data_IF_331182320849
#
_entry.id   IF_331182320849
#
_cell.length_a   1.000
_cell.length_b   1.000
_cell.length_c   1.000
_cell.angle_alpha   90.00
_cell.angle_beta   90.00
_cell.angle_gamma   90.00
#
_symmetry.space_group_name_H-M   'P 1'
#
loop_
_entity.id
_entity.type
_entity.pdbx_description
1 polymer ?
#
# COMPACT_ATOMS: atom_id res chain seq x y z
N UNK A 1 -5.16 0.53 11.35
CA UNK A 1 -5.59 -0.03 9.87
C UNK A 1 -5.48 -1.93 10.39
N UNK A 2 -6.62 -2.49 10.02
CA UNK A 2 -6.54 -3.74 10.49
C UNK A 2 -5.65 -4.13 9.34
N UNK A 3 -4.63 -5.08 9.71
CA UNK A 3 -3.89 -5.53 8.51
C UNK A 3 -5.07 -6.69 8.88
N UNK A 4 -6.05 -7.82 7.75
CA UNK A 4 -6.34 -8.71 7.68
C UNK A 4 -5.63 -9.71 7.61
N UNK A 5 -5.41 -10.44 9.36
CA UNK A 5 -4.13 -11.53 9.18
C UNK A 5 -4.98 -12.94 8.29
N UNK A 6 -4.36 -12.77 7.19
CA UNK A 6 -4.16 -13.67 5.98
C UNK A 6 -2.90 -14.82 5.52
N UNK A 7 -2.82 -15.59 4.99
CA UNK A 7 -2.07 -16.27 4.11
C UNK A 7 -0.53 -15.57 3.28
N UNK A 8 -1.17 -13.89 2.58
CA UNK A 8 -1.40 -13.54 2.05
C UNK A 8 -0.10 -12.57 2.53
N UNK A 9 -0.46 -12.11 3.66
CA UNK A 9 0.65 -10.98 4.34
C UNK A 9 0.96 -11.70 5.43
N UNK A 10 1.13 -12.95 5.92
CA UNK A 10 2.02 -13.75 6.41
C UNK A 10 3.26 -14.38 5.50
N UNK A 11 3.14 -14.50 4.72
CA UNK A 11 3.97 -14.59 3.19
C UNK A 11 4.94 -13.66 3.45
N UNK A 12 4.01 -12.39 2.51
CA UNK A 12 4.71 -11.24 2.77
C UNK A 12 5.46 -10.86 3.99
N UNK A 13 5.05 -10.94 4.84
CA UNK A 13 6.04 -10.69 6.09
C UNK A 13 7.27 -11.76 6.29
N UNK A 14 6.79 -12.72 6.46
CA UNK A 14 7.90 -13.84 6.34
C UNK A 14 9.42 -13.54 5.35
N UNK A 15 8.87 -13.10 3.90
CA UNK A 15 9.82 -13.10 2.96
C UNK A 15 10.68 -11.65 3.33
N UNK A 16 9.80 -10.81 4.18
CA UNK A 16 10.35 -9.40 4.66
C UNK A 16 11.66 -9.75 5.80
N UNK A 17 10.83 -10.58 6.24
CA UNK A 17 11.94 -10.79 7.93
C UNK A 17 13.16 -11.88 7.24
N UNK A 18 12.83 -12.57 6.16
CA UNK A 18 14.50 -13.61 5.86
C UNK A 18 15.15 -12.56 5.15
N UNK A 19 14.56 -11.47 4.47
CA UNK A 19 15.57 -10.86 3.77
C UNK A 19 16.33 -9.99 4.95
N UNK A 20 15.48 -9.26 5.54
CA UNK A 20 16.32 -8.61 6.53
C UNK A 20 17.05 -9.17 7.37
N UNK A 21 16.83 -10.66 7.86
CA UNK A 21 17.94 -11.10 8.77
C UNK A 21 18.96 -11.29 7.71
N UNK A 22 19.09 -11.92 6.42
CA UNK A 22 20.37 -11.84 5.51
C UNK A 22 20.88 -10.50 5.19
N UNK A 23 20.29 -9.49 5.10
CA UNK A 23 21.25 -8.33 4.83
C UNK A 23 21.40 -8.18 6.61
N UNK A 24 21.11 -7.66 7.71
CA UNK A 24 21.81 -7.67 8.68
C UNK A 24 22.84 -8.54 8.96
N UNK A 25 22.66 -9.94 8.26
CA UNK A 25 24.38 -10.78 8.70
C UNK A 25 25.32 -10.22 7.53
N UNK A 26 24.82 -9.66 5.97
CA UNK A 26 25.94 -9.53 5.01
C UNK A 26 25.72 -10.46 4.30
N UNK A 27 24.36 -11.23 3.99
CA UNK A 27 24.55 -12.29 3.33
C UNK A 27 23.54 -12.09 2.40
N UNK A 28 22.78 -11.04 2.18
CA UNK A 28 21.52 -10.99 1.42
C UNK A 28 22.37 -11.68 -0.28
N UNK A 29 23.01 -11.14 -0.39
CA UNK A 29 23.31 -12.16 -2.34
C UNK A 29 23.23 -13.39 -2.37
N UNK A 30 24.45 -13.92 -1.35
CA UNK A 30 24.06 -15.23 -1.53
C UNK A 30 22.59 -16.05 -1.15
N UNK A 31 22.13 -15.49 0.36
CA UNK A 31 20.99 -16.01 0.75
C UNK A 31 19.63 -15.75 0.02
N UNK A 32 19.32 -14.74 -0.64
CA UNK A 32 18.25 -14.28 -1.53
C UNK A 32 17.94 -15.46 -2.27
N UNK A 33 18.40 -15.99 -2.84
CA UNK A 33 18.14 -17.07 -3.96
C UNK A 33 17.31 -18.20 -3.35
N UNK A 34 18.08 -18.52 -2.09
CA UNK A 34 17.45 -19.61 -1.29
C UNK A 34 15.99 -19.47 -0.46
N UNK A 35 15.40 -18.54 -0.75
CA UNK A 35 14.24 -17.82 0.32
C UNK A 35 13.21 -19.16 -0.51
N UNK A 36 12.92 -18.87 -1.85
CA UNK A 36 11.52 -19.68 -2.31
C UNK A 36 11.59 -20.72 -2.02
N UNK A 37 13.08 -21.37 -2.38
CA UNK A 37 13.14 -23.24 -1.82
C UNK A 37 12.97 -23.23 0.05
N UNK A 38 13.25 -22.57 0.50
CA UNK A 38 13.39 -22.55 1.88
C UNK A 38 11.77 -22.81 2.64
N UNK A 39 10.79 -21.57 1.87
CA UNK A 39 9.68 -21.68 2.08
C UNK A 39 8.69 -22.65 1.09
N UNK A 40 9.17 -23.52 0.25
CA UNK A 40 8.31 -24.39 -0.22
C UNK A 40 9.51 -25.28 -0.66
N UNK A 41 9.70 -26.23 0.47
CA UNK A 41 10.94 -27.31 0.36
C UNK A 41 10.46 -28.59 -0.65
N UNK A 42 11.16 -29.64 -0.81
CA UNK A 42 10.90 -30.72 -1.81
C UNK A 42 10.06 -31.43 -1.03
N UNK A 43 8.92 -31.71 -1.50
CA UNK A 43 7.29 -32.99 -0.36
C UNK A 43 6.53 -31.52 0.29
N UNK A 44 6.76 -30.78 0.09
CA UNK A 44 5.74 -29.45 0.81
C UNK A 44 4.44 -29.37 -0.08
N UNK A 45 3.30 -29.65 0.62
CA UNK A 45 2.03 -29.37 -0.42
C UNK A 45 1.97 -27.94 -0.92
N UNK A 46 1.39 -28.12 -2.24
CA UNK A 46 1.47 -26.96 -2.78
C UNK A 46 0.57 -25.80 -2.57
N UNK A 47 0.50 -24.39 -2.66
CA UNK A 47 -0.78 -23.71 -2.46
C UNK A 47 -1.45 -23.93 -3.84
N UNK A 48 -0.66 -24.12 -4.98
CA UNK A 48 -1.01 -23.33 -6.25
C UNK A 48 -1.24 -25.01 -6.32
N UNK A 49 -0.87 -24.99 -8.50
CA UNK A 49 -1.10 -26.44 -8.99
C UNK A 49 0.36 -27.53 -8.97
N UNK A 50 1.54 -26.29 -8.03
CA UNK A 50 2.95 -27.15 -8.01
C UNK A 50 3.72 -26.24 -7.29
N UNK A 51 4.91 -27.47 -7.04
CA UNK A 51 5.77 -26.77 -5.93
C UNK A 51 7.09 -25.90 -6.93
N UNK A 52 6.33 -25.87 -7.61
CA UNK A 52 7.63 -24.96 -8.86
C UNK A 52 6.97 -23.73 -9.29
N UNK A 53 5.88 -23.91 -9.46
CA UNK A 53 4.78 -22.34 -9.45
C UNK A 53 4.76 -21.87 -8.36
N UNK A 54 4.63 -22.22 -7.22
CA UNK A 54 5.06 -21.80 -5.88
C UNK A 54 6.41 -20.97 -5.51
N UNK A 55 7.07 -21.95 -5.92
CA UNK A 55 8.42 -20.93 -5.68
C UNK A 55 8.55 -20.16 -6.75
N UNK A 56 8.06 -20.06 -8.29
CA UNK A 56 8.55 -18.66 -9.15
C UNK A 56 7.37 -18.00 -8.29
N UNK A 57 6.29 -18.09 -7.66
CA UNK A 57 5.61 -16.62 -6.88
C UNK A 57 6.06 -16.14 -5.94
N UNK A 58 7.06 -16.84 -5.35
CA UNK A 58 7.79 -16.50 -4.04
C UNK A 58 9.09 -15.77 -4.30
N UNK A 59 9.64 -16.00 -5.50
CA UNK A 59 10.39 -15.46 -6.11
C UNK A 59 10.18 -14.14 -6.75
N UNK A 60 8.89 -13.98 -7.64
CA UNK A 60 8.46 -12.60 -7.43
C UNK A 60 8.11 -11.96 -6.91
N UNK A 61 7.81 -12.59 -5.26
CA UNK A 61 7.50 -11.37 -4.10
C UNK A 61 8.75 -11.44 -3.70
N UNK A 62 10.08 -11.62 -3.42
CA UNK A 62 11.34 -11.70 -3.33
C UNK A 62 11.66 -10.77 -3.73
N UNK A 63 11.51 -10.30 -4.92
CA UNK A 63 12.34 -8.85 -6.05
C UNK A 63 10.93 -7.98 -5.61
N UNK A 64 10.20 -8.16 -5.57
CA UNK A 64 8.87 -6.54 -5.15
C UNK A 64 9.80 -6.86 -3.86
N UNK A 65 10.50 -7.12 -2.84
CA UNK A 65 11.15 -6.75 -1.62
C UNK A 65 12.33 -6.57 -1.33
N UNK A 66 13.10 -6.91 -2.29
CA UNK A 66 14.28 -6.29 -2.92
C UNK A 66 14.18 -5.07 -3.50
N UNK A 67 13.03 -4.29 -3.74
CA UNK A 67 12.71 -2.63 -4.23
C UNK A 67 12.48 -2.73 -5.79
N UNK A 68 12.29 -3.85 -6.75
CA UNK A 68 12.24 -3.84 -8.09
C UNK A 68 10.74 -4.64 -8.37
N UNK A 69 10.44 -3.61 -9.24
CA UNK A 69 9.30 -3.66 -10.20
C UNK A 69 8.98 -5.27 -10.86
N UNK A 70 8.08 -5.89 -11.49
CA UNK A 70 7.84 -6.86 -12.25
C UNK A 70 7.40 -6.69 -14.16
N UNK A 71 7.66 -5.36 -14.17
CA UNK A 71 7.73 -4.83 -15.80
C UNK A 71 8.17 -5.31 -16.58
N UNK A 72 9.59 -5.03 -15.98
CA UNK A 72 10.82 -5.52 -17.16
C UNK A 72 10.87 -6.85 -16.82
N UNK A 73 10.40 -8.01 -16.29
CA UNK A 73 10.85 -9.01 -15.56
C UNK A 73 11.62 -9.82 -16.38
N UNK A 74 12.86 -10.31 -16.16
CA UNK A 74 13.87 -11.52 -16.86
C UNK A 74 13.97 -12.64 -15.63
N UNK A 75 13.16 -13.53 -16.97
CA UNK A 75 13.20 -14.93 -15.93
C UNK A 75 15.06 -15.90 -16.24
N UNK A 76 15.70 -15.43 -16.74
CA UNK A 76 16.87 -15.40 -16.84
C UNK A 76 17.84 -14.77 -15.40
N UNK A 77 17.91 -13.59 -14.95
CA UNK A 77 17.99 -12.93 -14.32
C UNK A 77 18.39 -14.10 -12.56
N UNK A 78 19.04 -13.97 -11.99
CA UNK A 78 19.21 -14.60 -10.85
C UNK A 78 18.72 -13.68 -9.63
N UNK A 79 18.01 -13.91 -8.33
CA UNK A 79 17.37 -13.10 -7.32
C UNK A 79 18.95 -12.95 -6.79
N UNK A 80 20.30 -13.45 -6.66
CA UNK A 80 21.03 -12.85 -6.29
C UNK A 80 21.86 -11.50 -7.00
N UNK A 81 21.46 -11.71 -8.22
CA UNK A 81 21.81 -9.94 -9.09
C UNK A 81 20.66 -8.89 -8.83
N UNK A 82 19.62 -9.34 -8.72
CA UNK A 82 18.51 -8.31 -8.11
C UNK A 82 19.08 -8.01 -6.84
N UNK A 83 19.25 -8.65 -5.39
CA UNK A 83 19.89 -8.85 -4.74
C UNK A 83 20.90 -7.46 -3.99
N UNK A 84 21.96 -7.98 -5.55
CA UNK A 84 23.63 -6.87 -5.44
C UNK A 84 22.98 -5.86 -5.84
N UNK A 85 21.94 -5.60 -7.35
CA UNK A 85 21.90 -4.05 -7.52
C UNK A 85 20.69 -3.30 -6.77
N UNK A 86 20.32 -4.24 -5.74
CA UNK A 86 19.86 -3.65 -4.38
C UNK A 86 20.75 -2.57 -3.43
N UNK A 87 21.94 -3.25 -3.20
CA UNK A 87 23.01 -3.02 -2.25
C UNK A 87 23.54 -2.03 -3.28
N UNK A 88 23.47 -2.02 -4.15
CA UNK A 88 24.31 -0.83 -5.08
C UNK A 88 23.63 0.81 -5.37
N UNK A 89 21.83 0.10 -5.71
CA UNK A 89 20.90 1.56 -5.69
C UNK A 89 21.18 2.32 -4.14
N UNK A 90 21.02 3.93 -5.46
CA UNK A 90 20.99 5.00 -4.17
C UNK A 90 19.70 5.23 -4.52
N UNK A 91 18.93 5.54 -4.70
CA UNK A 91 17.64 5.90 -4.34
C UNK A 91 16.55 4.96 -5.38
N UNK A 92 15.32 4.96 -4.71
CA UNK A 92 13.83 4.19 -4.83
C UNK A 92 13.66 4.45 -6.03
N UNK A 93 13.35 2.93 -7.09
CA UNK A 93 12.77 3.05 -8.66
C UNK A 93 11.52 3.12 -8.78
N UNK A 94 11.20 3.55 -9.73
CA UNK A 94 9.82 3.77 -10.08
C UNK A 94 9.76 2.53 -11.00
N UNK A 95 8.28 2.08 -11.37
CA UNK A 95 7.34 2.09 -10.13
C UNK A 95 6.86 1.98 -9.22
N UNK A 96 6.36 2.22 -7.55
CA UNK A 96 6.05 1.95 -6.58
C UNK A 96 5.38 0.53 -5.88
N UNK A 97 4.90 0.90 -6.89
CA UNK A 97 3.59 -0.17 -6.48
C UNK A 97 3.76 -1.12 -8.37
N UNK A 98 3.35 -2.84 -8.33
CA UNK A 98 3.48 -3.57 -9.31
C UNK A 98 2.60 -4.85 -9.40
N UNK A 99 2.38 -5.81 -10.38
CA UNK A 99 1.70 -6.15 -10.18
C UNK A 99 2.66 -8.11 -10.55
N UNK A 100 2.35 -8.62 -9.95
CA UNK A 100 3.15 -9.98 -9.98
C UNK A 100 2.35 -11.42 -10.81
N UNK A 101 2.43 -11.22 -11.66
CA UNK A 101 2.06 -11.79 -12.99
C UNK A 101 1.45 -13.64 -12.37
N UNK A 102 2.74 -14.02 -11.97
CA UNK A 102 2.45 -15.50 -11.47
C UNK A 102 1.55 -15.76 -10.04
N UNK A 103 1.47 -14.61 -9.25
CA UNK A 103 0.36 -14.90 -7.95
C UNK A 103 -0.99 -14.08 -8.61
N UNK A 104 -0.69 -13.32 -9.60
CA UNK A 104 -2.64 -13.21 -10.32
C UNK A 104 -3.32 -14.34 -10.88
N UNK A 105 -4.14 -14.62 -10.23
CA UNK A 105 -4.66 -15.39 -10.76
C UNK A 105 -5.53 -15.21 -12.04
N UNK A 106 -5.72 -14.07 -13.14
CA UNK A 106 -6.21 -13.84 -14.03
C UNK A 106 -7.61 -13.91 -13.77
N UNK A 107 -8.19 -13.03 -13.09
CA UNK A 107 -10.02 -13.38 -12.35
C UNK A 107 -10.51 -12.94 -13.95
N UNK A 108 -11.91 -14.24 -13.75
CA UNK A 108 -12.48 -13.62 -14.77
C UNK A 108 -13.19 -12.05 -14.59
N UNK A 109 -13.59 -11.57 -15.71
CA UNK A 109 -14.01 -10.29 -15.75
C UNK A 109 -15.45 -10.01 -14.98
N UNK A 110 -15.37 -9.09 -14.41
CA UNK A 110 -16.68 -8.83 -13.63
C UNK A 110 -18.06 -9.66 -13.96
N UNK A 111 -18.98 -10.13 -13.99
CA UNK A 111 -19.82 -10.93 -14.09
C UNK A 111 -21.37 -11.07 -13.13
N UNK A 112 -22.64 -11.58 -13.65
CA UNK A 112 -23.47 -11.93 -12.90
C UNK A 112 -23.21 -13.56 -13.07
N UNK A 113 -23.53 -14.31 -12.39
CA UNK A 113 -23.48 -15.98 -12.63
C UNK A 113 -25.19 -16.33 -11.54
N UNK A 114 -25.66 -17.01 -12.38
CA UNK A 114 -27.14 -18.11 -11.58
C UNK A 114 -26.63 -19.25 -10.77
N UNK A 115 -26.71 -19.50 -9.36
CA UNK A 115 -26.40 -20.28 -8.95
C UNK A 115 -27.64 -21.20 -8.63
N UNK A 116 -26.96 -23.05 -8.16
CA UNK A 116 -28.17 -23.49 -7.76
C UNK A 116 -29.36 -23.12 -7.16
N UNK A 117 -29.75 -21.99 -6.51
CA UNK A 117 -30.60 -21.52 -5.42
C UNK A 117 -31.82 -21.01 -6.52
N UNK A 118 -31.29 -21.27 -7.89
CA UNK A 118 -32.54 -20.55 -8.45
C UNK A 118 -33.95 -21.46 -8.99
N UNK A 119 -34.99 -20.74 -8.39
CA UNK A 119 -35.96 -22.07 -7.92
C UNK A 119 -37.32 -21.36 -9.68
N UNK A 120 -36.32 -21.09 -10.76
CA UNK A 120 -37.03 -20.45 -12.32
C UNK A 120 -38.57 -20.09 -12.04
N UNK A 121 -38.42 -19.03 -10.91
CA UNK A 121 -40.13 -18.58 -10.34
C UNK A 121 -40.83 -18.41 -11.98
N UNK A 122 -42.03 -18.78 -11.45
CA UNK A 122 -43.51 -18.14 -12.48
C UNK A 122 -43.02 -16.48 -12.32
N UNK A 123 -43.07 -15.70 -11.40
CA UNK A 123 -42.73 -14.07 -11.44
C UNK A 123 -41.40 -13.62 -12.80
N UNK A 124 -40.84 -14.43 -13.07
CA UNK A 124 -39.29 -14.14 -13.65
C UNK A 124 -38.76 -12.41 -13.72
N UNK A 125 -38.54 -12.10 -12.27
CA UNK A 125 -38.40 -10.74 -11.86
C UNK A 125 -36.73 -10.31 -12.54
N UNK A 126 -36.41 -11.42 -12.90
CA UNK A 126 -34.51 -10.95 -13.03
C UNK A 126 -34.68 -11.01 -14.75
N UNK A 127 -35.93 -11.39 -15.09
CA UNK A 127 -35.67 -11.96 -16.64
C UNK A 127 -36.52 -10.64 -16.92
N UNK A 128 -37.77 -10.06 -16.65
CA UNK A 128 -38.71 -9.31 -16.75
C UNK A 128 -37.87 -8.01 -16.55
N UNK A 129 -37.27 -7.56 -15.63
CA UNK A 129 -36.39 -6.33 -15.42
C UNK A 129 -34.99 -6.38 -15.99
N UNK A 130 -34.87 -6.80 -17.38
CA UNK A 130 -33.70 -6.87 -17.62
C UNK A 130 -33.54 -6.28 -18.91
N UNK A 131 -32.99 -4.50 -18.61
CA UNK A 131 -32.93 -3.62 -19.63
C UNK A 131 -32.27 -4.27 -20.81
N UNK A 132 -31.41 -5.04 -21.13
CA UNK A 132 -30.77 -5.89 -22.02
C UNK A 132 -31.38 -6.92 -23.13
N UNK A 133 -31.99 -7.47 -22.46
CA UNK A 133 -33.08 -8.98 -22.51
C UNK A 133 -31.72 -10.00 -22.09
N UNK A 134 -31.09 -10.16 -21.82
CA UNK A 134 -29.90 -10.75 -21.57
C UNK A 134 -30.43 -12.14 -20.64
N UNK A 135 -31.48 -11.95 -19.86
CA UNK A 135 -31.82 -13.84 -19.24
C UNK A 135 -32.64 -14.44 -20.02
N UNK A 136 -32.52 -15.49 -19.50
CA UNK A 136 -33.61 -16.50 -20.14
C UNK A 136 -34.05 -17.73 -19.35
N UNK A 137 -35.11 -18.15 -19.39
CA UNK A 137 -35.27 -19.33 -18.04
C UNK A 137 -34.51 -20.51 -19.53
N UNK A 138 -33.89 -21.35 -18.91
CA UNK A 138 -33.67 -22.63 -19.44
C UNK A 138 -34.01 -23.65 -18.57
N UNK A 139 -34.66 -24.77 -19.46
CA UNK A 139 -35.61 -26.09 -18.01
C UNK A 139 -35.80 -25.55 -16.34
N UNK A 140 -34.85 -24.81 -16.03
CA UNK A 140 -35.40 -25.20 -14.24
C UNK A 140 -34.36 -23.95 -13.48
N UNK A 141 -33.54 -23.18 -14.51
CA UNK A 141 -33.01 -21.94 -13.85
C UNK A 141 -32.90 -20.90 -15.03
N UNK A 142 -33.30 -19.47 -14.60
CA UNK A 142 -32.24 -18.79 -15.34
C UNK A 142 -30.43 -18.94 -15.63
N UNK A 143 -30.47 -18.23 -17.11
CA UNK A 143 -29.75 -18.13 -17.60
C UNK A 143 -29.06 -16.63 -18.17
N UNK A 144 -27.88 -16.67 -18.15
CA UNK A 144 -27.78 -15.02 -18.66
C UNK A 144 -26.44 -15.25 -19.73
N UNK A 145 -26.78 -14.49 -20.58
CA UNK A 145 -26.36 -14.10 -21.97
C UNK A 145 -25.38 -13.03 -21.60
N UNK A 146 -23.92 -13.19 -21.55
CA UNK A 146 -22.80 -12.36 -21.49
C UNK A 146 -22.50 -11.68 -22.31
N UNK A 147 -22.85 -11.83 -23.24
CA UNK A 147 -22.72 -10.72 -24.74
C UNK A 147 -23.55 -9.85 -24.57
N UNK A 148 -24.52 -9.93 -24.37
CA UNK A 148 -25.71 -8.84 -23.88
C UNK A 148 -25.90 -8.82 -22.32
N UNK A 149 -25.32 -9.32 -21.46
CA UNK A 149 -25.58 -8.75 -20.02
C UNK A 149 -24.70 -7.28 -20.09
N UNK A 150 -24.47 -6.15 -19.48
CA UNK A 150 -23.94 -4.65 -19.13
C UNK A 150 -23.66 -5.06 -17.94
N UNK A 151 -23.74 -5.87 -17.16
CA UNK A 151 -23.78 -5.92 -15.70
C UNK A 151 -24.42 -4.92 -14.43
N UNK A 152 -25.16 -4.49 -14.84
CA UNK A 152 -25.63 -3.41 -13.96
C UNK A 152 -26.67 -3.96 -12.80
N UNK A 153 -26.63 -5.04 -12.93
CA UNK A 153 -27.00 -5.72 -11.59
C UNK A 153 -28.32 -6.00 -10.46
N UNK A 154 -29.43 -5.23 -11.77
CA UNK A 154 -30.74 -4.93 -11.81
C UNK A 154 -31.37 -6.47 -10.88
N UNK A 155 -30.85 -8.06 -11.94
CA UNK A 155 -30.96 -9.28 -11.63
C UNK A 155 -30.68 -9.66 -10.53
N UNK A 156 -29.53 -9.34 -9.96
CA UNK A 156 -29.31 -9.50 -8.65
C UNK A 156 -30.28 -9.04 -7.35
N UNK A 157 -30.12 -7.31 -7.59
CA UNK A 157 -31.13 -7.15 -6.60
C UNK A 157 -32.75 -7.54 -6.73
N UNK A 158 -33.16 -7.82 -8.03
CA UNK A 158 -34.59 -8.22 -7.83
C UNK A 158 -34.67 -10.16 -7.91
N UNK A 159 -33.63 -10.49 -7.37
CA UNK A 159 -33.73 -11.93 -6.99
C UNK A 159 -34.15 -12.11 -5.60
N UNK A 160 -35.57 -12.53 -5.45
CA UNK A 160 -36.09 -13.17 -3.82
C UNK A 160 -35.07 -13.99 -3.34
N UNK A 161 -34.41 -14.80 -3.93
CA UNK A 161 -33.64 -16.31 -3.76
C UNK A 161 -32.32 -16.13 -3.05
N UNK A 162 -31.74 -14.82 -3.69
CA UNK A 162 -30.62 -14.56 -3.68
C UNK A 162 -29.50 -15.27 -4.65
N UNK A 163 -30.32 -15.97 -5.81
CA UNK A 163 -30.24 -16.91 -6.58
C UNK A 163 -28.84 -16.32 -7.88
N UNK A 164 -28.92 -15.05 -8.12
CA UNK A 164 -27.50 -14.80 -8.93
C UNK A 164 -26.33 -13.77 -7.71
N UNK A 165 -25.23 -14.17 -8.05
CA UNK A 165 -24.15 -13.54 -7.56
C UNK A 165 -23.43 -12.35 -8.51
N UNK A 166 -22.86 -12.31 -8.03
CA UNK A 166 -21.83 -11.32 -8.51
C UNK A 166 -20.26 -11.93 -8.27
N UNK A 167 -20.08 -12.34 -9.32
CA UNK A 167 -18.65 -12.67 -8.87
C UNK A 167 -17.42 -11.43 -9.54
N UNK A 168 -17.00 -10.72 -8.64
CA UNK A 168 -16.20 -8.84 -8.86
C UNK A 168 -14.71 -9.57 -9.01
N UNK A 169 -14.03 -8.94 -10.07
CA UNK A 169 -12.69 -8.44 -9.80
C UNK A 169 -11.61 -8.07 -8.37
N UNK A 170 -11.69 -7.83 -7.38
CA UNK A 170 -11.71 -7.41 -5.82
C UNK A 170 -10.47 -5.92 -6.29
N UNK A 171 -9.64 -6.40 -7.46
CA UNK A 171 -8.52 -4.95 -7.09
C UNK A 171 -9.08 -4.40 -8.69
N UNK A 172 -9.88 -4.91 -9.39
CA UNK A 172 -10.18 -3.61 -10.57
C UNK A 172 -11.71 -2.69 -9.30
N UNK A 173 -12.17 -3.38 -8.98
CA UNK A 173 -13.70 -2.85 -8.26
C UNK A 173 -13.22 -2.05 -6.99
N UNK A 174 -11.76 -2.16 -6.26
CA UNK A 174 -11.10 -1.31 -5.33
C UNK A 174 -10.80 0.07 -6.05
N UNK A 175 -10.01 -0.22 -7.35
CA UNK A 175 -9.69 1.34 -8.25
C UNK A 175 -10.44 2.20 -7.92
N UNK A 176 -10.37 3.54 -7.59
CA UNK A 176 -11.60 4.63 -8.03
C UNK A 176 -11.90 5.25 -8.74
N UNK A 177 -10.19 4.68 -9.71
CA UNK A 177 -10.40 5.42 -11.01
C UNK A 177 -10.16 5.12 -12.43
N UNK A 178 -10.00 3.47 -12.15
CA UNK A 178 -10.18 2.97 -13.18
C UNK A 178 -8.87 2.41 -14.01
N UNK A 179 -8.07 2.12 -12.72
CA UNK A 179 -6.40 2.19 -13.66
C UNK A 179 -5.95 0.82 -13.77
N UNK A 180 -6.89 -0.19 -13.30
CA UNK A 180 -6.13 -1.84 -13.41
C UNK A 180 -7.33 -2.13 -14.79
N UNK A 181 -6.80 -2.76 -15.36
CA UNK A 181 -7.33 -3.56 -16.82
C UNK A 181 -6.41 -4.89 -16.90
N UNK A 182 -6.77 -5.77 -17.42
CA UNK A 182 -6.06 -6.74 -17.89
C UNK A 182 -5.80 -6.64 -19.90
N UNK A 183 -4.00 -7.64 -19.92
CA UNK A 183 -3.64 -7.55 -20.91
C UNK A 183 -4.38 -8.80 -22.02
N UNK A 184 -3.88 -9.26 -22.77
CA UNK A 184 -4.47 -10.39 -23.61
C UNK A 184 -4.35 -11.61 -23.05
N UNK A 185 -3.22 -11.83 -21.38
CA UNK A 185 -3.51 -12.71 -20.71
C UNK A 185 -4.46 -13.13 -19.83
N UNK A 186 -5.51 -11.78 -19.99
CA UNK A 186 -6.26 -11.76 -18.78
C UNK A 186 -5.85 -11.05 -17.16
N UNK A 187 -4.01 -11.05 -17.81
CA UNK A 187 -3.68 -10.55 -16.34
C UNK A 187 -3.90 -8.85 -16.26
N UNK A 188 -3.86 -9.20 -14.71
CA UNK A 188 -4.04 -7.42 -14.16
C UNK A 188 -2.55 -6.29 -14.54
N UNK A 189 -3.17 -5.16 -15.24
CA UNK A 189 -2.30 -4.67 -15.31
C UNK A 189 -2.40 -3.07 -14.85
N UNK A 190 -1.68 -2.20 -14.53
CA UNK A 190 -1.80 -0.65 -14.00
C UNK A 190 -1.40 0.25 -14.90
N UNK A 191 -2.04 1.02 -14.94
CA UNK A 191 -2.12 2.15 -15.75
C UNK A 191 -1.76 3.42 -14.57
N UNK A 192 -0.10 3.22 -14.96
CA UNK A 192 0.35 3.94 -13.60
C UNK A 192 0.30 5.75 -13.83
N UNK A 193 -0.20 6.32 -15.75
CA UNK A 193 -0.54 7.39 -15.67
C UNK A 193 -2.21 7.95 -14.69
N UNK A 194 -3.41 6.43 -14.94
CA UNK A 194 -4.21 6.90 -14.01
C UNK A 194 -4.39 6.62 -12.54
N UNK A 195 -3.30 6.28 -12.44
CA UNK A 195 -2.84 5.25 -10.71
C UNK A 195 -2.74 6.71 -9.80
N UNK A 196 -3.41 6.47 -8.80
CA UNK A 196 -3.34 7.33 -7.69
C UNK A 196 -2.47 7.03 -6.44
N UNK A 197 -1.91 5.75 -6.71
CA UNK A 197 -1.48 5.24 -5.23
C UNK A 197 -1.63 5.06 -3.85
N UNK A 198 -3.60 4.88 -3.56
CA UNK A 198 -4.32 5.12 -2.91
C UNK A 198 -4.02 3.55 -2.11
N UNK A 199 -3.58 2.66 -2.74
CA UNK A 199 -2.96 1.12 -1.92
C UNK A 199 -4.47 0.09 -2.07
N UNK A 200 -5.54 0.68 -2.55
CA UNK A 200 -6.60 -0.19 -2.34
C UNK A 200 -6.93 -1.58 -2.84
N UNK A 201 -6.26 -1.39 -4.42
CA UNK A 201 -5.99 -3.06 -4.85
C UNK A 201 -5.33 -3.77 -4.02
N UNK A 202 -3.95 -3.07 -3.51
CA UNK A 202 -3.40 -3.91 -2.78
C UNK A 202 -3.80 -4.83 -1.45
N UNK A 203 -4.89 -4.10 -0.91
CA UNK A 203 -5.63 -4.32 -0.25
C UNK A 203 -6.76 -5.47 -0.70
N UNK A 204 -7.45 -5.25 -1.55
CA UNK A 204 -8.30 -6.10 -1.97
C UNK A 204 -8.11 -7.38 -2.78
N UNK A 205 -6.36 -7.55 -3.08
CA UNK A 205 -6.36 -8.39 -4.03
C UNK A 205 -6.33 -10.19 -3.02
N UNK A 206 -7.15 -10.81 -2.80
CA UNK A 206 -6.97 -12.14 -1.88
C UNK A 206 -5.51 -12.69 -2.55
N UNK A 207 -4.85 -13.03 -3.46
CA UNK A 207 -4.36 -13.66 -3.89
C UNK A 207 -2.38 -12.45 -3.60
N UNK A 208 -2.81 -11.49 -3.15
CA UNK A 208 -1.46 -10.55 -2.91
C UNK A 208 -1.05 -10.30 -4.38
N UNK A 209 -1.23 -10.57 -5.23
CA UNK A 209 -0.77 -10.01 -6.50
C UNK A 209 -0.22 -8.59 -6.66
N UNK A 210 -1.27 -7.90 -5.95
CA UNK A 210 -0.88 -6.41 -6.15
C UNK A 210 0.36 -5.88 -5.13
N UNK A 211 1.16 -5.36 -5.28
CA UNK A 211 2.83 -5.55 -4.14
C UNK A 211 2.87 -4.49 -4.55
N UNK A 212 3.49 -3.49 -3.03
CA UNK A 212 4.62 -2.92 -3.09
C UNK A 212 6.00 -2.77 -3.28
N UNK A 213 6.95 -2.06 -3.76
CA UNK A 213 8.31 -1.92 -3.25
C UNK A 213 8.41 -1.44 -2.25
N UNK A 214 9.14 -2.85 -2.11
CA UNK A 214 9.82 -2.54 -0.23
C UNK A 214 11.50 -1.48 -0.76
N UNK A 215 11.94 -0.40 0.71
CA UNK A 215 12.36 -0.02 0.58
C UNK A 215 13.61 -0.21 1.67
N UNK A 216 13.61 -1.33 2.06
CA UNK A 216 13.77 -1.89 3.53
C UNK A 216 15.26 -2.30 3.81
N UNK A 217 15.84 -3.13 2.24
CA UNK A 217 17.00 -2.96 2.09
C UNK A 217 18.29 -2.04 1.97
N UNK A 218 17.51 -0.98 1.47
CA UNK A 218 18.34 0.40 1.21
C UNK A 218 18.61 1.16 2.62
N UNK A 219 17.78 1.16 3.10
CA UNK A 219 17.33 1.87 4.77
C UNK A 219 18.82 1.01 5.35
N UNK A 220 18.07 -0.26 5.56
CA UNK A 220 19.30 -1.17 6.46
C UNK A 220 20.56 -0.80 5.66
N UNK A 221 21.06 -1.08 4.58
CA UNK A 221 22.45 -0.64 4.03
C UNK A 221 22.67 0.55 4.54
N UNK A 222 21.92 1.84 3.94
CA UNK A 222 22.41 3.44 5.29
C UNK A 222 22.99 3.28 6.60
N UNK A 223 22.62 2.24 7.47
CA UNK A 223 22.87 1.53 8.55
C UNK A 223 23.99 1.52 9.14
N UNK A 224 24.20 -0.08 8.19
CA UNK A 224 25.74 -1.00 8.08
C UNK A 224 26.30 -0.18 7.55
N UNK A 225 26.84 0.47 6.90
CA UNK A 225 27.44 1.85 6.11
C UNK A 225 27.92 2.47 7.46
N UNK A 226 27.62 3.04 8.68
CA UNK A 226 27.48 3.84 9.47
C UNK A 226 27.06 5.40 9.06
N UNK A 227 25.78 5.37 7.87
CA UNK A 227 25.14 7.33 8.13
C UNK A 227 24.38 7.11 9.06
N UNK A 228 24.46 8.45 9.35
CA UNK A 228 23.13 9.23 10.33
C UNK A 228 21.84 8.85 9.80
N UNK A 229 21.10 7.51 10.07
CA UNK A 229 19.48 7.27 9.68
C UNK A 229 18.36 7.83 10.47
N UNK A 230 17.69 8.78 10.31
CA UNK A 230 16.86 9.53 11.23
C UNK A 230 15.20 8.88 10.92
N UNK A 231 14.62 8.20 11.25
CA UNK A 231 13.21 7.67 11.32
C UNK A 231 12.16 8.97 11.66
N UNK A 232 11.13 9.18 10.92
CA UNK A 232 10.19 9.83 10.89
C UNK A 232 8.82 9.60 11.26
N UNK A 233 8.02 8.71 12.03
CA UNK A 233 6.92 8.03 12.04
C UNK A 233 5.61 9.05 11.85
N UNK A 234 4.77 8.06 11.19
CA UNK A 234 3.71 8.80 11.37
C UNK A 234 2.47 8.28 12.44
N UNK A 235 1.50 10.19 12.72
CA UNK A 235 0.81 9.46 13.96
C UNK A 235 0.16 8.02 14.22
N UNK A 236 0.04 7.93 13.00
CA UNK A 236 -0.76 6.42 12.68
C UNK A 236 -0.45 5.00 12.98
N UNK A 237 1.17 5.24 13.07
CA UNK A 237 1.95 3.76 12.97
C UNK A 237 2.14 3.61 14.86
N UNK A 238 2.28 4.76 15.37
CA UNK A 238 1.99 4.72 17.22
C UNK A 238 0.87 4.46 17.45
N UNK A 239 -0.33 4.08 16.96
CA UNK A 239 -1.92 3.97 17.20
C UNK A 239 -1.72 1.92 17.13
N UNK A 240 -0.98 1.35 16.25
CA UNK A 240 -0.75 0.27 15.49
C UNK A 240 0.12 -0.47 16.35
N UNK A 241 0.63 0.04 16.98
CA UNK A 241 1.94 -0.70 17.88
C UNK A 241 1.50 -0.60 19.39
N UNK A 242 0.72 -2.01 20.33
CA UNK A 242 0.72 -2.15 21.46
C UNK A 242 1.69 -1.87 22.17
N UNK A 243 2.31 -0.37 22.06
CA UNK A 243 3.44 -0.07 23.29
C UNK A 243 2.90 1.08 24.07
N UNK A 244 3.43 1.41 24.71
CA UNK A 244 3.46 3.03 25.74
C UNK A 244 3.89 3.78 24.82
N UNK A 245 3.21 5.28 24.84
CA UNK A 245 4.14 6.56 24.68
C UNK A 245 5.80 6.36 24.72
N UNK A 246 6.67 6.95 23.59
CA UNK A 246 7.98 6.98 24.03
C UNK A 246 8.72 5.20 23.94
N UNK A 247 8.32 4.68 23.76
CA UNK A 247 8.27 3.07 23.70
C UNK A 247 8.78 2.64 22.08
N UNK A 248 7.86 3.09 21.61
CA UNK A 248 8.05 3.00 20.23
C UNK A 248 9.59 3.98 19.70
N UNK A 249 9.75 4.61 20.20
CA UNK A 249 11.18 5.34 19.83
C UNK A 249 12.17 4.78 20.21
N UNK A 250 11.75 4.10 21.82
CA UNK A 250 13.13 3.22 22.19
C UNK A 250 13.59 2.24 21.12
N UNK A 251 12.42 1.33 20.79
CA UNK A 251 12.41 0.76 19.69
C UNK A 251 12.72 0.80 18.46
N UNK A 252 12.52 1.80 17.98
CA UNK A 252 13.68 2.90 16.73
C UNK A 252 14.32 2.57 16.64
N UNK A 253 15.28 3.41 17.79
CA UNK A 253 16.72 3.85 18.80
C UNK A 253 17.53 2.40 18.16
N UNK A 254 17.23 1.50 18.80
CA UNK A 254 17.37 0.01 19.51
C UNK A 254 17.02 -1.16 17.78
N UNK A 255 16.53 -0.79 16.84
CA UNK A 255 16.70 -1.15 15.25
C UNK A 255 17.56 -0.65 14.74
N UNK A 256 18.58 0.59 15.04
CA UNK A 256 19.65 1.34 14.44
C UNK A 256 19.49 2.85 13.62
N UNK A 257 18.06 3.50 14.27
CA UNK A 257 18.10 4.61 14.22
C UNK A 257 18.71 5.45 14.93
N UNK A 258 19.55 6.64 14.56
CA UNK A 258 20.24 7.62 15.56
C UNK A 258 19.07 8.07 16.04
N UNK A 259 18.34 8.74 15.55
CA UNK A 259 17.06 10.15 16.07
C UNK A 259 15.61 9.64 15.54
N UNK A 260 14.90 9.53 16.17
CA UNK A 260 13.66 9.56 16.00
C UNK A 260 12.63 10.32 16.18
N UNK A 261 11.66 10.96 15.05
CA UNK A 261 10.64 12.02 15.11
C UNK A 261 9.36 11.56 14.42
N UNK A 262 8.24 12.24 15.32
CA UNK A 262 7.29 12.38 15.10
C UNK A 262 6.79 13.02 14.69
N UNK A 263 6.12 12.76 13.22
CA UNK A 263 5.80 13.44 12.09
C UNK A 263 4.49 14.49 12.52
N UNK A 264 3.82 13.91 13.77
CA UNK A 264 2.87 14.91 14.44
C UNK A 264 3.32 16.56 14.37
N UNK A 265 4.45 17.18 14.68
CA UNK A 265 5.50 17.92 14.74
C UNK A 265 5.14 18.82 13.50
N UNK A 266 5.29 18.30 12.05
CA UNK A 266 5.04 18.91 10.75
C UNK A 266 3.74 18.95 10.59
N UNK A 267 2.69 18.34 11.62
CA UNK A 267 1.50 18.54 11.47
C UNK A 267 1.25 19.57 12.12
N UNK A 268 1.44 20.22 13.50
CA UNK A 268 1.24 21.36 13.75
C UNK A 268 1.54 22.30 12.88
N UNK A 269 2.54 22.18 12.24
CA UNK A 269 3.36 23.00 10.93
C UNK A 269 2.13 23.46 10.20
N UNK A 270 1.83 22.24 9.63
CA UNK A 270 0.71 22.32 8.52
C UNK A 270 -0.23 23.00 8.64
N UNK A 271 -1.15 22.41 10.04
CA UNK A 271 -2.39 22.91 10.13
C UNK A 271 -2.44 24.68 10.35
N UNK A 272 -1.68 25.05 11.21
CA UNK A 272 -1.12 26.27 11.13
C UNK A 272 -0.94 27.13 9.81
N UNK A 273 -0.08 26.61 8.76
CA UNK A 273 0.17 27.26 7.38
C UNK A 273 -1.10 26.85 6.81
N UNK A 274 -1.96 25.33 6.79
CA UNK A 274 -3.21 25.55 5.80
C UNK A 274 -4.16 26.70 6.76
N UNK A 275 -4.35 26.92 8.17
CA UNK A 275 -5.33 27.81 8.73
C UNK A 275 -5.33 29.24 7.65
N UNK A 276 -3.89 29.61 7.96
CA UNK A 276 -3.50 31.19 7.52
C UNK A 276 -3.94 30.94 6.03
N UNK A 277 -3.54 30.14 4.77
CA UNK A 277 -3.91 29.83 3.70
C UNK A 277 -5.32 29.94 3.39
N UNK A 278 -6.38 29.45 4.16
CA UNK A 278 -7.49 29.39 4.52
C UNK A 278 -7.74 30.39 4.84
N UNK A 279 -7.83 31.58 5.50
CA UNK A 279 -8.03 32.73 6.10
C UNK A 279 -7.78 33.46 5.11
N UNK A 280 -6.68 33.26 4.26
CA UNK A 280 -6.34 34.45 3.20
C UNK A 280 -7.70 34.21 1.76
N UNK A 281 -7.18 33.09 1.40
CA UNK A 281 -8.56 32.23 0.67
C UNK A 281 -9.93 32.55 0.27
N UNK A 282 -10.67 32.98 2.09
CA UNK A 282 -11.73 33.24 1.99
C UNK A 282 -11.34 34.47 1.90
N UNK A 283 -10.91 35.38 1.95
CA UNK A 283 -10.78 37.27 2.03
C UNK A 283 -10.91 37.45 0.75
N UNK A 284 -10.28 36.41 -0.41
CA UNK A 284 -10.09 36.80 -1.65
C UNK A 284 -11.35 36.52 -2.14
N UNK A 285 -12.59 36.02 -1.58
CA UNK A 285 -13.91 35.25 -1.92
C UNK A 285 -13.94 33.65 -2.59
N UNK A 286 -12.94 32.86 -2.57
CA UNK A 286 -12.60 31.88 -2.88
C UNK A 286 -13.93 30.79 -2.16
N UNK A 287 -15.06 30.11 -3.18
CA UNK A 287 -15.97 29.68 -2.66
C UNK A 287 -15.70 27.79 -1.91
N UNK A 288 -14.74 27.52 -1.67
CA UNK A 288 -14.04 26.42 -0.76
C UNK A 288 -12.29 26.52 -1.36
N UNK A 289 -11.83 25.79 0.13
CA UNK A 289 -10.44 25.01 -0.15
C UNK A 289 -10.09 23.69 0.35
N UNK A 290 -9.26 22.95 0.07
CA UNK A 290 -9.86 21.30 0.21
C UNK A 290 -7.69 21.12 0.71
N UNK A 291 -7.67 20.12 1.56
CA UNK A 291 -6.42 19.86 2.05
C UNK A 291 -5.60 19.19 1.49
N UNK A 292 -4.52 19.76 1.56
CA UNK A 292 -3.34 18.92 0.23
C UNK A 292 -2.44 17.79 0.81
N UNK A 293 -2.70 17.05 2.09
CA UNK A 293 -1.54 16.49 2.88
C UNK A 293 -1.85 15.08 2.62
N UNK A 294 -2.72 14.67 1.94
CA UNK A 294 -3.39 13.17 1.12
C UNK A 294 -2.83 13.42 -0.22
N UNK A 295 -1.39 12.48 -0.76
CA UNK A 295 -1.02 12.42 -1.84
C UNK A 295 -2.09 11.64 -3.03
N UNK A 296 -2.83 10.48 -2.79
CA UNK A 296 -3.64 10.17 -3.11
C UNK A 296 -5.19 10.78 -3.61
N UNK A 297 -5.26 11.77 -2.77
CA UNK A 297 -6.67 12.64 -2.77
C UNK A 297 -5.85 13.77 -3.80
N UNK A 298 -4.43 14.30 -4.00
CA UNK A 298 -3.63 15.57 -4.43
C UNK A 298 -3.87 14.67 -6.13
N UNK A 299 -3.14 13.91 -5.99
CA UNK A 299 -3.37 13.17 -7.40
C UNK A 299 -4.20 12.70 -8.36
N UNK A 300 -5.42 12.48 -7.37
CA UNK A 300 -6.99 12.17 -7.96
C UNK A 300 -7.65 13.01 -8.75
N UNK A 301 -6.92 14.31 -7.71
CA UNK A 301 -7.98 15.85 -8.25
C UNK A 301 -7.39 15.92 -9.34
N UNK A 302 -5.79 16.45 -9.47
CA UNK A 302 -5.07 16.23 -10.35
C UNK A 302 -5.33 16.07 -12.08
N UNK A 303 -5.35 14.67 -11.94
CA UNK A 303 -5.75 13.40 -13.09
C UNK A 303 -6.86 13.55 -13.34
N UNK A 304 -8.15 13.51 -12.75
CA UNK A 304 -8.98 12.90 -12.42
C UNK A 304 -10.00 13.97 -12.32
N UNK A 305 -10.29 14.78 -11.92
CA UNK A 305 -11.49 16.18 -11.71
C UNK A 305 -10.22 17.46 -11.28
N UNK A 306 -9.60 17.66 -12.96
CA UNK A 306 -8.56 19.15 -12.87
C UNK A 306 -9.49 20.45 -12.18
N UNK A 307 -11.05 20.39 -12.79
CA UNK A 307 -11.76 21.25 -12.18
C UNK A 307 -11.85 21.81 -10.48
N UNK A 308 -10.90 20.91 -9.51
CA UNK A 308 -10.96 21.03 -8.31
C UNK A 308 -9.18 21.53 -7.94
N UNK A 309 -8.43 21.61 -9.11
CA UNK A 309 -7.12 21.99 -8.73
C UNK A 309 -6.68 23.08 -7.78
N UNK A 310 -7.67 24.44 -8.14
CA UNK A 310 -7.69 25.40 -7.70
C UNK A 310 -8.07 25.27 -6.46
N UNK A 311 -8.70 24.55 -5.94
CA UNK A 311 -9.07 24.77 -4.33
C UNK A 311 -8.25 23.89 -3.94
N UNK A 312 -7.63 23.23 -3.93
CA UNK A 312 -6.42 22.39 -3.17
C UNK A 312 -5.69 23.44 -2.03
N UNK A 313 -4.70 23.29 -1.20
CA UNK A 313 -3.89 24.19 -0.38
C UNK A 313 -2.76 23.73 -1.12
N UNK A 314 -1.76 25.04 -0.86
CA UNK A 314 -0.40 25.05 -1.43
C UNK A 314 0.49 24.39 -0.77
N UNK A 315 0.21 24.45 0.62
CA UNK A 315 0.30 23.69 2.02
C UNK A 315 1.10 22.86 1.93
N UNK A 316 2.45 22.79 2.39
CA UNK A 316 2.82 21.29 2.14
C UNK A 316 2.82 20.34 3.25
N UNK A 317 2.81 18.60 3.00
CA UNK A 317 2.47 17.84 3.97
C UNK A 317 3.24 17.94 5.33
N UNK A 318 2.67 16.84 6.23
CA UNK A 318 3.29 16.84 7.82
C UNK A 318 4.55 16.42 7.42
N UNK A 319 4.45 15.65 6.58
CA UNK A 319 5.67 15.18 6.25
C UNK A 319 6.90 15.46 5.49
N UNK A 320 7.19 16.33 4.66
CA UNK A 320 7.74 17.47 4.37
C UNK A 320 8.39 18.48 4.99
N UNK A 321 7.08 18.85 6.07
CA UNK A 321 7.70 19.59 7.32
C UNK A 321 8.44 18.96 8.25
N UNK A 322 8.31 17.57 8.71
CA UNK A 322 8.79 17.08 9.50
C UNK A 322 10.56 16.72 9.17
N UNK A 323 10.01 16.31 7.52
CA UNK A 323 11.90 15.95 6.69
C UNK A 323 12.67 17.51 6.75
N UNK A 324 11.82 18.45 6.23
CA UNK A 324 12.41 19.57 6.38
C UNK A 324 12.98 20.15 7.95
N UNK A 325 12.40 20.13 9.08
CA UNK A 325 13.41 19.82 10.30
C UNK A 325 14.25 19.02 10.14
N UNK A 326 14.19 18.08 10.56
CA UNK A 326 15.13 16.56 10.65
C UNK A 326 16.13 17.45 9.55
N UNK A 327 16.29 17.61 8.14
CA UNK A 327 17.28 18.12 7.51
C UNK A 327 18.27 18.82 7.94
N UNK A 328 17.31 20.22 8.46
CA UNK A 328 17.97 21.58 9.31
C UNK A 328 18.76 21.06 10.31
N UNK A 329 18.79 20.33 11.25
CA UNK A 329 19.36 19.69 12.23
C UNK A 329 20.58 18.94 12.06
N UNK A 330 20.11 17.63 11.04
CA UNK A 330 20.90 16.86 10.31
C UNK A 330 20.89 16.84 8.70
N UNK A 331 21.91 17.64 8.54
CA UNK A 331 21.85 18.17 6.73
C UNK A 331 22.14 16.31 5.96
N UNK A 332 23.27 15.59 6.37
CA UNK A 332 23.95 14.51 6.28
C UNK A 332 22.77 13.43 6.48
N UNK A 333 21.97 13.94 7.02
CA UNK A 333 21.06 12.38 7.51
C UNK A 333 20.50 11.65 6.24
N UNK A 334 20.48 10.48 6.57
CA UNK A 334 19.47 9.80 5.78
C UNK A 334 17.90 9.42 6.35
N UNK A 335 16.97 10.45 5.61
CA UNK A 335 15.46 10.62 6.56
C UNK A 335 14.09 9.54 5.98
N UNK A 336 14.26 8.87 6.86
CA UNK A 336 12.88 7.86 7.06
C UNK A 336 11.85 7.50 6.79
N UNK A 337 10.68 8.48 6.26
CA UNK A 337 9.76 8.33 6.97
C UNK A 337 8.87 6.93 6.91
N UNK A 338 8.40 6.91 8.17
CA UNK A 338 7.14 5.56 8.20
C UNK A 338 5.68 5.53 8.81
N UNK A 339 5.52 5.26 7.76
CA UNK A 339 3.54 5.65 7.92
C UNK A 339 2.98 4.06 6.72
N UNK A 340 1.48 4.40 7.07
CA UNK A 340 0.68 3.13 6.63
C UNK A 340 0.20 3.82 5.21
N UNK A 341 0.54 4.39 4.18
CA UNK A 341 0.14 4.73 2.85
C UNK A 341 1.29 4.92 1.31
N UNK A 342 0.82 4.03 0.70
CA UNK A 342 1.82 3.69 -0.53
C UNK A 342 1.83 5.46 -1.13
N UNK A 343 0.87 5.85 -1.02
CA UNK A 343 0.83 7.30 -1.88
C UNK A 343 1.89 7.70 -1.08
N UNK A 344 2.10 8.25 -0.05
CA UNK A 344 3.33 8.27 0.71
C UNK A 344 4.90 8.43 0.36
N UNK A 345 5.30 6.92 -0.25
CA UNK A 345 6.40 6.23 -1.25
C UNK A 345 6.28 7.41 -2.51
N UNK A 346 5.07 8.20 -2.94
CA UNK A 346 5.21 8.58 -4.32
C UNK A 346 5.54 10.03 -4.29
N UNK A 347 4.93 10.56 -2.58
CA UNK A 347 4.88 11.89 -2.29
C UNK A 347 7.18 11.90 -2.01
N UNK A 348 7.33 11.16 -1.27
CA UNK A 348 8.80 10.84 -0.30
C UNK A 348 9.65 10.60 -1.82
N UNK A 349 9.46 9.95 -2.88
CA UNK A 349 9.90 10.03 -4.56
C UNK A 349 10.55 12.06 -5.09
N UNK A 350 9.38 12.36 -4.66
CA UNK A 350 9.21 13.60 -5.28
C UNK A 350 9.47 14.78 -4.12
N UNK A 351 10.16 14.60 -3.18
CA UNK A 351 10.63 15.53 -2.20
C UNK A 351 12.01 15.65 -1.97
N UNK A 352 12.24 16.74 -1.45
CA UNK A 352 14.00 17.15 -1.85
C UNK A 352 14.47 16.55 -0.65
N UNK A 353 13.62 16.39 0.80
CA UNK A 353 13.97 16.51 2.08
C UNK A 353 14.02 14.41 2.50
N UNK A 354 12.81 14.38 1.98
CA UNK A 354 12.98 12.72 2.17
C UNK A 354 13.62 11.28 1.30
N UNK A 355 14.55 10.68 2.06
CA UNK A 355 14.72 9.91 1.01
C UNK A 355 14.55 8.32 0.94
N UNK A 356 13.51 7.90 2.13
CA UNK A 356 13.02 6.69 1.93
C UNK A 356 12.03 6.61 3.10
N UNK A 357 10.97 5.90 2.49
CA UNK A 357 9.29 5.57 2.88
C UNK A 357 9.44 4.13 2.98
N UNK A 358 9.02 4.07 4.45
CA UNK A 358 8.99 2.59 4.89
C UNK A 358 7.53 2.19 5.44
N UNK A 359 6.82 1.14 5.22
CA UNK A 359 5.46 0.92 5.71
C UNK A 359 5.95 -0.10 7.15
N UNK A 360 4.34 0.44 8.05
CA UNK A 360 4.50 -0.22 8.94
C UNK A 360 5.13 -1.71 9.13
N UNK A 361 4.67 -2.50 8.20
CA UNK A 361 5.46 -4.33 8.10
C UNK A 361 6.59 -4.41 7.84
N UNK A 362 7.35 -3.22 7.12
CA UNK A 362 8.41 -3.49 6.80
C UNK A 362 9.41 -3.13 8.42
N UNK A 363 9.08 -2.01 9.41
CA UNK A 363 9.32 -2.07 10.50
C UNK A 363 8.96 -2.93 11.33
N UNK A 364 7.91 -4.15 11.22
CA UNK A 364 7.34 -5.24 12.11
C UNK A 364 8.49 -6.33 11.60
N UNK A 365 8.96 -6.15 10.72
CA UNK A 365 10.21 -7.24 9.82
C UNK A 365 11.36 -6.99 10.89
N UNK A 366 11.81 -5.95 10.35
CA UNK A 366 12.86 -5.37 11.16
C UNK A 366 13.13 -5.27 12.64
N UNK A 367 12.54 -5.26 13.18
CA UNK A 367 12.15 -5.85 15.27
C UNK A 367 12.32 -6.93 15.05
N UNK A 368 11.47 -7.54 14.68
CA UNK A 368 11.57 -9.64 14.16
C UNK A 368 13.14 -9.77 14.10
N UNK A 369 13.81 -9.29 13.21
CA UNK A 369 15.17 -9.70 12.39
C UNK A 369 15.73 -9.63 13.31
N UNK A 370 15.80 -8.69 14.33
CA UNK A 370 16.28 -8.01 15.29
C UNK A 370 16.37 -8.51 16.60
N UNK A 371 15.05 -9.61 17.23
CA UNK A 371 14.94 -9.76 18.10
C UNK A 371 14.27 -8.92 18.87
N UNK A 372 13.51 -7.13 19.11
CA UNK A 372 13.29 -6.47 19.37
C UNK A 372 11.84 -6.68 19.54
N UNK A 373 11.64 -6.63 20.95
CA UNK A 373 10.39 -6.60 22.15
C UNK A 373 9.96 -5.58 22.46
N UNK A 374 8.88 -4.91 21.44
CA UNK A 374 8.77 -3.67 22.30
C UNK A 374 8.02 -3.00 23.31
N UNK A 375 8.01 -4.05 24.32
CA UNK A 375 7.35 -4.14 25.70
C UNK A 375 8.79 -4.24 26.34
N UNK A 376 9.80 -4.41 26.14
CA UNK A 376 11.34 -4.79 27.28
C UNK A 376 11.83 -3.02 26.62
N UNK A 377 11.67 -2.50 25.66
CA UNK A 377 12.67 -1.35 25.30
C UNK A 377 12.27 0.06 26.59
N UNK A 378 13.19 0.82 26.78
CA UNK A 378 13.28 1.91 27.19
C UNK A 378 11.90 3.18 26.19
N UNK A 379 11.65 3.45 27.43
CA UNK A 379 10.45 4.68 27.78
C UNK A 379 11.33 5.81 26.90
N UNK A 380 11.18 6.60 26.23
CA UNK A 380 12.10 7.58 25.53
C UNK A 380 11.12 9.31 25.96
N UNK A 381 11.32 9.98 26.65
CA UNK A 381 10.95 10.78 27.21
C UNK A 381 11.03 12.38 25.74
N UNK A 382 10.25 13.08 25.83
CA UNK A 382 10.41 14.10 24.61
C UNK A 382 10.63 15.13 25.31
N UNK A 383 11.54 15.67 25.01
CA UNK A 383 11.34 17.47 25.45
C UNK A 383 10.73 18.23 24.21
N UNK A 384 9.93 17.78 23.46
CA UNK A 384 9.15 18.15 22.35
C UNK A 384 8.28 17.44 22.37
N UNK A 385 6.76 17.27 22.72
CA UNK A 385 5.80 16.61 22.70
C UNK A 385 4.84 17.36 21.46
N UNK A 386 4.31 16.93 20.44
CA UNK A 386 3.52 17.41 19.32
C UNK A 386 2.57 17.50 20.33
N UNK A 387 1.37 18.61 19.53
CA UNK A 387 -0.34 18.67 19.95
C UNK A 387 -1.03 17.66 19.57
N UNK A 388 -2.13 17.55 20.90
CA UNK A 388 -3.18 16.68 20.42
C UNK A 388 -3.60 16.94 18.97
N UNK A 389 -3.89 17.82 18.59
CA UNK A 389 -4.60 18.10 16.95
C UNK A 389 -3.71 17.10 16.08
N UNK A 390 -2.39 17.97 16.30
CA UNK A 390 -1.43 16.98 15.12
C UNK A 390 -1.30 15.38 15.23
N UNK A 391 -1.12 14.68 16.55
CA UNK A 391 -1.65 13.49 16.25
C UNK A 391 -2.73 13.20 16.00
N UNK A 392 -3.93 13.44 16.21
CA UNK A 392 -4.99 13.46 15.60
C UNK A 392 -5.30 13.37 13.78
N UNK A 393 -4.39 14.22 12.90
CA UNK A 393 -4.73 14.30 11.78
C UNK A 393 -4.54 12.36 11.27
N UNK A 394 -4.34 11.70 11.55
CA UNK A 394 -4.24 10.41 11.21
C UNK A 394 -6.29 9.96 11.06
N UNK A 395 -7.11 10.87 11.74
CA UNK A 395 -8.36 10.23 11.93
C UNK A 395 -9.02 11.06 10.46
N UNK A 396 -10.02 10.50 10.20
CA UNK A 396 -11.19 11.27 9.55
C UNK A 396 -11.49 12.57 9.95
N UNK A 397 -11.66 13.79 9.27
CA UNK A 397 -12.00 14.51 9.65
C UNK A 397 -10.78 15.77 10.79
N UNK A 398 -9.65 15.25 11.26
CA UNK A 398 -8.71 15.47 11.99
C UNK A 398 -8.25 16.69 11.51
N UNK A 399 -8.00 16.59 10.53
CA UNK A 399 -7.17 17.48 9.79
C UNK A 399 -7.92 18.78 9.66
N UNK A 400 -9.36 19.12 9.37
CA UNK A 400 -9.97 19.51 9.63
C UNK A 400 -10.18 20.76 10.57
N UNK A 401 -10.57 19.94 11.98
CA UNK A 401 -10.28 20.58 13.25
C UNK A 401 -9.07 20.78 13.57
N UNK A 402 -7.64 20.30 13.35
CA UNK A 402 -6.49 20.65 13.11
C UNK A 402 -6.27 22.78 12.67
N UNK A 403 -7.02 22.69 11.84
CA UNK A 403 -6.94 23.93 10.62
C UNK A 403 -8.02 24.64 11.83
N UNK A 404 -8.96 24.26 12.29
CA UNK A 404 -9.75 24.84 13.04
C UNK A 404 -9.43 25.67 14.46
N UNK A 405 -8.95 24.87 14.91
CA UNK A 405 -8.22 24.93 16.47
C UNK A 405 -7.23 26.05 16.10
#
# INVERSE_FOLDING_TARGET
MLHLNNNASKIKREILIRLTKLQLEGKLEEGAHYIPREMAPRGSEPFRCCIYHDREILRQRVIARLGWGLEDYDDDKKLADYAKEALEREAPTWPMLTVLDEACNACVKTQFVVTDACQACLARPCMLNCNKKAIEIKKSRAVIDKDLCNNCGLCMTNCPYNAIIKIPVPCEEACPVGAITKDENGKEVIDYHKCTFCGNCMRACPFGAMMDKSQLVDVIKHMMNGKKVHAMYAPAVAAQFRSAPGQLEGALMAAGFEKVWEVAQGADITAEKEAHEFEERMEEGAKMMTTSCCPAYVRAVKRHVPALESCISDTKSPMHYTAELVKKEAPDCVSVFIGPCLAKRREGMDDPYVDYVLSIEEIGALFVAKNIELEKQEIMHKENNPSPTGRNFAITGGVAEAVKA
#
